data_IF_500654480720
#
_entry.id   IF_500654480720
#
_cell.length_a   1.000
_cell.length_b   1.000
_cell.length_c   1.000
_cell.angle_alpha   90.00
_cell.angle_beta   90.00
_cell.angle_gamma   90.00
#
_symmetry.space_group_name_H-M   'P 1'
#
loop_
_entity.id
_entity.type
_entity.pdbx_description
1 polymer ?
#
# COMPACT_ATOMS: atom_id res chain seq x y z
N UNK A 1 49.64 20.81 23.37
CA UNK A 1 48.91 19.39 22.72
C UNK A 1 47.62 19.51 21.53
N UNK A 2 47.86 19.06 20.81
CA UNK A 2 47.09 19.53 19.46
C UNK A 2 47.07 18.16 18.79
N UNK A 3 46.44 17.35 18.19
CA UNK A 3 46.45 16.36 16.63
C UNK A 3 44.75 16.35 16.43
N UNK A 4 44.71 17.22 15.20
CA UNK A 4 43.48 16.58 14.24
C UNK A 4 44.17 15.91 13.32
N UNK A 5 43.52 14.66 12.83
CA UNK A 5 43.78 13.54 11.97
C UNK A 5 42.68 13.23 10.79
N UNK A 6 42.12 14.08 9.91
CA UNK A 6 41.73 13.56 8.71
C UNK A 6 42.84 12.41 7.81
N UNK A 7 42.53 11.54 7.23
CA UNK A 7 43.57 10.47 6.57
C UNK A 7 42.83 10.46 5.00
N UNK A 8 44.08 11.06 4.37
CA UNK A 8 43.38 11.07 2.95
C UNK A 8 44.93 10.37 2.23
N UNK A 9 44.99 9.63 1.62
CA UNK A 9 46.11 8.77 1.16
C UNK A 9 46.02 7.94 -0.28
N UNK A 10 46.32 8.19 -1.61
CA UNK A 10 47.48 8.29 -1.71
C UNK A 10 47.62 7.83 -3.46
N UNK A 11 47.24 8.73 -4.54
CA UNK A 11 48.55 9.21 -5.89
C UNK A 11 49.03 7.62 -6.22
N UNK A 12 48.93 7.65 -7.11
CA UNK A 12 49.62 8.03 -8.91
C UNK A 12 50.83 7.42 -9.34
N UNK A 13 50.65 6.95 -10.46
CA UNK A 13 52.24 6.57 -10.96
C UNK A 13 51.52 6.22 -13.08
N UNK A 14 52.33 6.96 -14.09
CA UNK A 14 52.36 6.40 -15.00
C UNK A 14 53.69 6.07 -15.74
N UNK A 15 53.81 5.02 -16.55
CA UNK A 15 54.93 5.20 -17.59
C UNK A 15 54.89 4.22 -18.69
N UNK A 16 54.62 4.24 -19.86
CA UNK A 16 54.35 3.79 -21.49
C UNK A 16 55.91 3.12 -21.45
N UNK A 17 56.01 2.15 -21.99
CA UNK A 17 57.19 1.69 -22.95
C UNK A 17 57.11 0.76 -24.07
N UNK A 18 57.17 0.93 -25.61
CA UNK A 18 56.80 -0.17 -26.22
C UNK A 18 58.04 -1.11 -26.76
N UNK A 19 57.35 -2.28 -27.15
CA UNK A 19 58.24 -2.49 -28.48
C UNK A 19 59.79 -3.80 -28.34
N UNK A 20 59.21 -4.88 -29.39
CA UNK A 20 60.73 -5.83 -29.47
C UNK A 20 60.73 -6.96 -29.16
N UNK A 21 60.63 -7.92 -29.67
CA UNK A 21 61.04 -9.32 -29.55
C UNK A 21 62.65 -9.34 -29.49
N UNK A 22 62.97 -10.74 -28.95
CA UNK A 22 64.25 -11.32 -29.01
C UNK A 22 64.29 -12.83 -28.54
N UNK A 23 64.58 -13.57 -29.57
CA UNK A 23 64.66 -15.45 -29.79
C UNK A 23 64.88 -15.87 -28.08
N UNK A 24 65.13 -17.08 -27.46
CA UNK A 24 65.64 -18.17 -26.97
C UNK A 24 65.25 -19.40 -26.77
N UNK A 25 65.29 -20.59 -27.10
CA UNK A 25 65.53 -22.06 -26.56
C UNK A 25 65.05 -22.23 -25.35
N UNK A 26 63.89 -23.04 -25.85
CA UNK A 26 63.70 -24.87 -25.19
C UNK A 26 63.91 -25.23 -23.71
N UNK A 27 62.97 -25.37 -22.72
CA UNK A 27 63.32 -26.34 -21.68
C UNK A 27 62.36 -27.32 -21.60
N UNK A 28 61.44 -28.29 -21.77
CA UNK A 28 60.08 -28.64 -21.53
C UNK A 28 59.74 -28.48 -20.29
N UNK A 29 58.28 -28.18 -20.58
CA UNK A 29 57.41 -28.52 -19.73
C UNK A 29 55.81 -28.78 -19.95
N UNK A 30 55.75 -30.10 -20.45
CA UNK A 30 54.73 -30.89 -20.55
C UNK A 30 53.28 -30.06 -19.52
N UNK A 31 52.35 -29.22 -20.68
CA UNK A 31 51.20 -28.79 -20.50
C UNK A 31 50.39 -29.84 -20.14
N UNK A 32 49.39 -30.36 -18.86
CA UNK A 32 48.59 -31.45 -18.86
C UNK A 32 47.10 -30.82 -19.43
N UNK A 33 46.25 -31.28 -20.46
CA UNK A 33 45.36 -30.72 -20.85
C UNK A 33 44.04 -31.19 -20.05
N UNK A 34 44.22 -30.33 -19.14
CA UNK A 34 42.83 -30.46 -18.08
C UNK A 34 41.85 -30.43 -19.16
N UNK A 35 40.95 -31.82 -18.69
CA UNK A 35 39.70 -31.95 -19.04
C UNK A 35 38.67 -30.37 -19.06
N UNK A 36 38.23 -29.67 -19.98
CA UNK A 36 37.27 -28.84 -20.14
C UNK A 36 36.18 -29.74 -19.32
N UNK A 37 35.83 -30.14 -18.16
CA UNK A 37 34.34 -30.46 -17.48
C UNK A 37 33.12 -29.36 -17.36
N UNK A 38 32.47 -29.23 -17.85
CA UNK A 38 31.25 -29.13 -17.33
C UNK A 38 30.67 -28.04 -17.17
N UNK A 39 30.33 -26.65 -17.72
CA UNK A 39 29.59 -26.19 -17.30
C UNK A 39 27.80 -26.47 -18.15
N UNK A 40 27.02 -27.32 -16.89
CA UNK A 40 25.74 -27.41 -17.03
C UNK A 40 25.10 -26.35 -17.23
N UNK A 41 24.28 -26.09 -18.76
CA UNK A 41 23.55 -25.21 -19.48
C UNK A 41 22.67 -24.73 -17.82
N UNK A 42 23.03 -23.86 -17.18
CA UNK A 42 22.05 -23.00 -16.16
C UNK A 42 20.13 -23.41 -16.69
N UNK A 43 19.93 -24.27 -15.76
CA UNK A 43 18.42 -24.13 -16.24
C UNK A 43 17.91 -23.17 -16.97
N UNK A 44 17.32 -23.11 -18.61
CA UNK A 44 16.82 -21.90 -18.43
C UNK A 44 15.09 -21.94 -18.03
N UNK A 45 15.14 -21.01 -17.24
CA UNK A 45 13.94 -21.04 -16.56
C UNK A 45 12.74 -21.43 -17.29
N UNK A 46 12.06 -22.38 -17.41
CA UNK A 46 11.18 -22.69 -18.43
C UNK A 46 10.10 -21.87 -18.17
N UNK A 47 9.57 -21.01 -19.58
CA UNK A 47 8.65 -20.34 -19.66
C UNK A 47 7.58 -21.30 -19.21
N UNK A 48 6.87 -20.67 -17.91
CA UNK A 48 5.37 -21.64 -17.41
C UNK A 48 4.44 -21.03 -17.84
N UNK A 49 4.16 -21.35 -18.92
CA UNK A 49 2.87 -20.98 -19.91
C UNK A 49 1.52 -22.01 -19.25
N UNK A 50 0.38 -21.54 -18.84
CA UNK A 50 -0.20 -22.72 -17.95
C UNK A 50 -1.54 -22.17 -19.15
N UNK A 51 -2.34 -23.60 -19.49
CA UNK A 51 -3.52 -23.13 -20.48
C UNK A 51 -4.26 -24.23 -19.97
N UNK A 52 -5.94 -24.30 -20.41
CA UNK A 52 -7.52 -25.09 -20.62
C UNK A 52 -6.36 -26.57 -20.78
N UNK A 53 -6.67 -27.75 -19.72
CA UNK A 53 -5.98 -28.81 -20.13
C UNK A 53 -4.98 -29.55 -19.16
N UNK A 54 -4.50 -28.16 -18.46
CA UNK A 54 -3.05 -28.31 -18.25
C UNK A 54 -3.09 -29.19 -16.63
N UNK A 55 -2.34 -29.60 -15.72
CA UNK A 55 -2.72 -30.43 -14.67
C UNK A 55 -0.97 -30.03 -13.74
N UNK A 56 -1.38 -30.34 -12.47
CA UNK A 56 -0.25 -30.28 -11.34
C UNK A 56 -0.15 -29.34 -10.54
N UNK A 57 0.80 -28.66 -9.74
CA UNK A 57 1.01 -27.84 -8.57
C UNK A 57 1.28 -26.51 -9.03
N UNK A 58 1.63 -26.43 -10.17
CA UNK A 58 1.49 -25.30 -10.73
C UNK A 58 0.53 -24.46 -11.55
N UNK A 59 -0.65 -25.51 -11.56
CA UNK A 59 -2.26 -24.95 -11.51
C UNK A 59 -3.07 -24.54 -10.58
N UNK A 60 -2.74 -25.70 -9.86
CA UNK A 60 -2.85 -25.45 -8.27
C UNK A 60 -2.49 -24.55 -7.33
N UNK A 61 -1.19 -23.83 -7.57
CA UNK A 61 -0.87 -22.46 -7.35
C UNK A 61 -1.55 -21.28 -8.01
N UNK A 62 -1.60 -21.64 -9.17
CA UNK A 62 -2.52 -20.55 -10.33
C UNK A 62 -3.99 -20.02 -9.32
N UNK A 63 -4.38 -21.70 -8.90
CA UNK A 63 -6.18 -21.45 -8.86
C UNK A 63 -5.91 -21.07 -7.10
N UNK A 64 -5.03 -21.51 -6.74
CA UNK A 64 -4.93 -20.76 -4.86
C UNK A 64 -4.84 -19.11 -5.23
N UNK A 65 -3.95 -18.64 -5.96
CA UNK A 65 -3.49 -16.81 -6.19
C UNK A 65 -5.04 -16.62 -6.91
N UNK A 66 -5.92 -17.16 -7.92
CA UNK A 66 -6.83 -16.00 -8.43
C UNK A 66 -8.23 -16.37 -7.30
N UNK A 67 -8.26 -17.19 -6.15
CA UNK A 67 -8.98 -17.46 -5.07
C UNK A 67 -8.57 -16.08 -4.11
N UNK A 68 -7.63 -16.17 -3.85
CA UNK A 68 -6.50 -15.10 -3.04
C UNK A 68 -7.24 -13.52 -3.61
N UNK A 69 -6.69 -13.13 -4.88
CA UNK A 69 -7.82 -12.07 -5.66
C UNK A 69 -9.27 -12.19 -5.95
N UNK A 70 -9.72 -12.93 -5.48
CA UNK A 70 -11.54 -12.95 -5.47
C UNK A 70 -12.26 -13.51 -6.80
N UNK A 71 -11.24 -13.65 -8.10
CA UNK A 71 -11.99 -14.10 -9.54
C UNK A 71 -12.00 -15.73 -9.63
N UNK A 72 -11.68 -16.44 -8.43
CA UNK A 72 -11.89 -17.84 -8.70
C UNK A 72 -12.61 -18.08 -7.67
N UNK A 73 -13.84 -19.04 -7.14
CA UNK A 73 -14.45 -19.40 -6.33
C UNK A 73 -14.45 -21.08 -6.46
N UNK A 74 -13.96 -21.55 -7.52
CA UNK A 74 -13.90 -23.44 -7.57
C UNK A 74 -12.94 -23.44 -6.73
N UNK A 75 -13.03 -25.38 -6.60
CA UNK A 75 -11.96 -26.05 -6.00
C UNK A 75 -10.93 -25.91 -6.56
N UNK A 76 -9.50 -25.68 -5.40
CA UNK A 76 -8.29 -26.31 -5.84
C UNK A 76 -8.10 -27.71 -6.21
N UNK A 77 -8.15 -28.01 -7.75
CA UNK A 77 -8.09 -29.18 -8.15
C UNK A 77 -6.76 -29.82 -8.58
N UNK A 78 -5.57 -28.89 -9.25
CA UNK A 78 -4.98 -28.66 -10.19
C UNK A 78 -4.71 -29.13 -11.02
N UNK A 79 -5.97 -29.10 -11.62
CA UNK A 79 -6.21 -29.48 -13.30
C UNK A 79 -6.99 -27.95 -13.61
N UNK A 80 -6.84 -27.35 -15.15
CA UNK A 80 -7.16 -26.02 -15.72
C UNK A 80 -8.26 -26.53 -16.29
N UNK A 81 -9.69 -26.41 -16.14
CA UNK A 81 -10.68 -26.41 -16.75
C UNK A 81 -11.02 -25.05 -16.96
N UNK A 82 -12.65 -25.35 -17.03
CA UNK A 82 -13.28 -24.11 -17.76
C UNK A 82 -13.34 -23.39 -16.84
N UNK A 83 -13.72 -23.26 -15.43
CA UNK A 83 -13.41 -22.49 -14.23
C UNK A 83 -12.31 -21.64 -14.61
N UNK A 84 -11.33 -22.56 -13.87
CA UNK A 84 -10.10 -21.72 -14.28
C UNK A 84 -9.79 -20.76 -15.75
N UNK A 85 -9.96 -20.77 -16.24
CA UNK A 85 -9.74 -20.51 -18.06
C UNK A 85 -10.31 -19.01 -17.42
N UNK A 86 -11.82 -19.20 -17.01
CA UNK A 86 -13.10 -18.18 -16.99
C UNK A 86 -12.29 -16.99 -15.83
N UNK A 87 -11.70 -17.86 -14.46
CA UNK A 87 -11.29 -16.88 -14.00
C UNK A 87 -9.95 -16.21 -14.42
N UNK A 88 -9.02 -16.80 -15.28
CA UNK A 88 -7.90 -15.90 -15.69
C UNK A 88 -7.72 -15.04 -16.92
N UNK A 89 -9.47 -15.11 -17.51
CA UNK A 89 -9.82 -14.39 -18.41
C UNK A 89 -9.98 -13.10 -17.65
N UNK A 90 -11.30 -13.02 -16.23
CA UNK A 90 -11.32 -12.26 -15.64
C UNK A 90 -10.72 -11.80 -14.91
N UNK A 91 -9.43 -12.17 -14.47
CA UNK A 91 -8.07 -11.58 -14.25
C UNK A 91 -7.51 -10.37 -14.88
N UNK A 92 -7.21 -10.92 -16.52
CA UNK A 92 -6.67 -10.68 -17.70
C UNK A 92 -7.75 -9.16 -17.45
N UNK A 93 -9.01 -9.23 -18.11
CA UNK A 93 -9.87 -7.85 -18.08
C UNK A 93 -9.70 -6.93 -17.02
N UNK A 94 -9.62 -7.39 -15.85
CA UNK A 94 -9.41 -6.85 -14.40
C UNK A 94 -8.36 -5.80 -14.85
N UNK A 95 -7.26 -6.30 -15.17
CA UNK A 95 -6.03 -5.62 -15.30
C UNK A 95 -5.69 -5.23 -16.72
N UNK A 96 -6.34 -4.93 -17.52
CA UNK A 96 -6.30 -4.43 -18.95
C UNK A 96 -5.69 -5.00 -19.81
N UNK A 97 -5.40 -6.70 -19.50
CA UNK A 97 -4.44 -7.91 -20.66
C UNK A 97 -5.81 -8.12 -21.75
N UNK A 98 -5.35 -8.71 -22.66
CA UNK A 98 -5.54 -9.59 -23.97
C UNK A 98 -6.68 -10.51 -22.64
N UNK A 99 -7.31 -10.94 -22.82
CA UNK A 99 -8.10 -12.07 -22.11
C UNK A 99 -8.54 -13.16 -22.66
N UNK A 100 -7.20 -14.21 -23.07
CA UNK A 100 -7.21 -14.70 -23.89
C UNK A 100 -7.00 -16.57 -23.07
N UNK A 101 -7.14 -16.23 -22.06
CA UNK A 101 -7.66 -17.36 -20.68
C UNK A 101 -6.60 -18.35 -20.71
N UNK A 102 -5.08 -17.39 -21.20
CA UNK A 102 -3.53 -18.25 -21.31
C UNK A 102 -2.86 -17.62 -19.94
N UNK A 103 -2.57 -18.14 -18.54
CA UNK A 103 -2.07 -17.97 -17.76
C UNK A 103 -0.43 -17.64 -17.98
N UNK A 104 0.12 -16.85 -18.95
CA UNK A 104 1.82 -16.93 -19.72
C UNK A 104 2.37 -16.29 -18.46
N UNK A 105 3.68 -15.88 -18.91
CA UNK A 105 4.55 -15.03 -18.02
C UNK A 105 4.13 -13.80 -17.04
N UNK A 106 3.75 -12.85 -17.95
CA UNK A 106 3.46 -11.62 -17.69
C UNK A 106 1.80 -11.82 -17.25
N UNK A 107 0.68 -12.61 -16.91
CA UNK A 107 -0.15 -12.48 -16.45
C UNK A 107 -0.10 -13.45 -14.90
N UNK A 108 1.02 -14.05 -15.04
CA UNK A 108 1.50 -14.44 -13.26
C UNK A 108 2.05 -13.73 -12.51
N UNK A 109 3.39 -12.98 -13.22
CA UNK A 109 4.11 -11.76 -12.56
C UNK A 109 3.07 -10.75 -12.29
N UNK A 110 2.11 -10.51 -13.32
CA UNK A 110 1.10 -9.43 -12.51
C UNK A 110 0.24 -10.16 -11.22
N UNK A 111 -0.30 -11.16 -11.36
CA UNK A 111 -0.83 -12.14 -10.38
C UNK A 111 -0.07 -12.08 -8.98
N UNK A 112 1.05 -12.25 -9.29
CA UNK A 112 2.05 -12.15 -7.88
C UNK A 112 2.42 -11.04 -7.74
N UNK A 113 2.41 -9.57 -8.43
CA UNK A 113 2.80 -7.99 -8.26
C UNK A 113 1.32 -8.07 -7.09
N UNK A 114 0.23 -8.01 -7.81
CA UNK A 114 -1.22 -7.74 -6.92
C UNK A 114 -1.34 -8.37 -5.32
N UNK A 115 -0.96 -9.76 -5.43
CA UNK A 115 -0.95 -10.32 -4.30
C UNK A 115 0.11 -9.77 -3.43
N UNK A 116 1.29 -9.59 -3.60
CA UNK A 116 2.43 -8.80 -3.12
C UNK A 116 1.81 -7.07 -2.84
N UNK A 117 1.20 -6.35 -3.60
CA UNK A 117 0.75 -4.92 -3.01
C UNK A 117 0.13 -5.18 -2.25
N UNK A 118 -1.17 -5.80 -2.21
CA UNK A 118 -2.38 -6.77 -1.01
C UNK A 118 -1.46 -6.82 0.04
N UNK A 119 -0.38 -7.50 0.32
CA UNK A 119 0.52 -7.85 1.35
C UNK A 119 1.26 -6.91 1.94
N UNK A 120 1.78 -5.60 0.99
CA UNK A 120 2.58 -4.55 1.58
C UNK A 120 1.66 -3.20 1.52
N UNK A 121 0.22 -3.26 1.14
CA UNK A 121 -0.63 -2.49 2.01
C UNK A 121 -0.63 -2.48 3.28
N UNK A 122 -0.48 -1.65 4.05
CA UNK A 122 -0.02 -1.52 5.93
C UNK A 122 -1.93 -1.96 6.06
N UNK A 123 -2.16 -2.99 6.46
CA UNK A 123 -3.08 -3.81 7.14
C UNK A 123 -3.64 -3.01 7.91
N UNK A 124 -4.93 -2.12 7.28
CA UNK A 124 -5.36 -1.55 8.77
C UNK A 124 -5.26 -1.65 9.85
N UNK A 125 -4.73 -0.94 11.17
CA UNK A 125 -4.08 -1.49 12.39
C UNK A 125 -5.91 -1.35 12.75
N UNK A 126 -6.72 -2.04 13.17
CA UNK A 126 -7.25 -1.57 13.65
C UNK A 126 -7.23 -0.83 15.04
N UNK A 127 -8.37 -0.18 15.82
CA UNK A 127 -8.10 0.98 17.40
C UNK A 127 -9.58 1.52 17.64
N UNK A 128 -9.53 1.32 19.09
CA UNK A 128 -10.80 1.68 19.80
C UNK A 128 -10.39 1.91 21.02
N UNK A 129 -10.97 1.49 22.34
CA UNK A 129 -11.15 1.88 23.45
C UNK A 129 -9.53 1.46 24.17
N UNK A 130 -8.71 2.92 24.89
CA UNK A 130 -7.51 3.27 25.03
C UNK A 130 -6.73 3.54 24.05
N UNK A 131 -7.13 3.57 22.72
CA UNK A 131 -5.82 4.00 21.63
C UNK A 131 -5.75 5.82 21.68
N UNK A 132 -5.03 6.38 21.51
CA UNK A 132 -4.45 7.47 21.29
C UNK A 132 -3.74 8.24 20.62
N UNK A 133 -3.60 9.19 20.15
CA UNK A 133 -2.90 10.27 19.42
C UNK A 133 -4.10 10.95 18.30
N UNK A 134 -3.49 11.00 16.84
CA UNK A 134 -4.07 11.59 16.08
C UNK A 134 -5.22 11.01 15.20
N UNK A 135 -4.82 9.65 15.14
CA UNK A 135 -6.15 8.75 14.42
C UNK A 135 -7.19 9.25 15.29
N UNK A 136 -7.29 9.09 16.68
CA UNK A 136 -8.49 9.21 17.37
C UNK A 136 -9.07 10.66 17.37
N UNK A 137 -8.08 11.52 17.25
CA UNK A 137 -8.58 12.97 17.71
C UNK A 137 -9.13 13.53 15.85
N UNK A 138 -9.11 12.91 14.71
CA UNK A 138 -9.57 12.52 13.39
C UNK A 138 -10.89 11.72 13.25
N UNK A 139 -10.47 10.33 14.04
CA UNK A 139 -11.93 10.33 14.20
C UNK A 139 -13.62 10.87 15.07
N UNK A 140 -12.77 11.57 16.16
CA UNK A 140 -13.45 12.01 17.52
C UNK A 140 -13.93 13.79 16.41
N UNK A 141 -13.17 14.12 15.35
CA UNK A 141 -13.59 15.39 14.86
C UNK A 141 -15.01 14.66 13.97
N UNK A 142 -14.57 13.90 13.14
CA UNK A 142 -15.55 13.10 12.61
C UNK A 142 -16.70 12.90 12.69
N UNK A 143 -16.76 12.04 14.18
CA UNK A 143 -17.85 12.19 14.91
C UNK A 143 -18.84 13.14 14.92
N UNK A 144 -18.14 14.30 15.46
CA UNK A 144 -18.76 15.69 16.12
C UNK A 144 -19.09 16.37 14.71
N UNK A 145 -18.22 16.35 13.39
CA UNK A 145 -18.42 16.74 12.59
C UNK A 145 -20.34 16.31 11.54
N UNK A 146 -20.05 14.93 11.67
CA UNK A 146 -21.38 13.97 11.58
C UNK A 146 -22.36 14.26 12.32
N UNK A 147 -22.28 14.62 13.73
CA UNK A 147 -23.45 15.28 14.71
C UNK A 147 -23.16 13.89 15.88
N UNK A 148 -22.31 12.85 15.91
CA UNK A 148 -22.45 11.71 16.86
C UNK A 148 -21.95 12.16 17.94
N UNK A 149 -20.86 13.03 18.26
CA UNK A 149 -19.91 13.58 19.22
C UNK A 149 -20.26 14.90 19.42
N UNK A 150 -20.24 15.53 20.75
CA UNK A 150 -21.01 16.90 21.41
C UNK A 150 -19.52 17.76 21.86
N UNK A 151 -18.99 16.52 22.61
CA UNK A 151 -17.24 17.51 22.96
C UNK A 151 -16.29 17.25 22.20
N UNK A 152 -15.03 18.23 22.54
CA UNK A 152 -14.25 18.53 21.56
C UNK A 152 -12.66 17.06 21.57
N UNK A 153 -12.84 16.95 20.48
CA UNK A 153 -11.83 16.18 20.48
C UNK A 153 -10.93 15.86 21.45
N UNK A 154 -10.50 14.86 22.57
CA UNK A 154 -9.39 14.62 23.12
C UNK A 154 -8.46 14.21 23.26
N UNK A 155 -8.16 13.59 21.83
CA UNK A 155 -7.05 12.75 21.14
C UNK A 155 -7.01 11.18 21.53
N UNK A 156 -7.96 11.11 22.83
CA UNK A 156 -7.85 9.61 23.82
C UNK A 156 -9.29 9.07 22.82
N UNK A 157 -9.43 7.39 23.47
CA UNK A 157 -10.36 6.84 22.30
C UNK A 157 -10.95 6.85 23.98
N UNK A 158 -12.09 7.52 24.41
CA UNK A 158 -13.14 7.31 25.99
C UNK A 158 -14.26 6.52 25.51
N UNK A 159 -14.98 6.62 26.62
CA UNK A 159 -16.16 5.94 26.43
C UNK A 159 -17.10 6.70 26.00
N UNK A 160 -16.71 8.17 25.67
CA UNK A 160 -18.17 8.89 24.69
C UNK A 160 -17.89 9.15 23.46
N UNK A 161 -16.51 8.64 22.94
CA UNK A 161 -16.22 8.12 21.88
C UNK A 161 -16.16 7.05 21.34
N UNK A 162 -16.32 5.60 22.74
CA UNK A 162 -16.59 4.65 21.99
C UNK A 162 -18.73 4.52 21.72
N UNK A 163 -19.18 5.25 22.60
CA UNK A 163 -20.31 5.37 22.69
C UNK A 163 -20.93 5.98 20.66
N UNK A 164 -19.99 7.59 21.16
CA UNK A 164 -20.30 7.62 19.35
C UNK A 164 -20.25 6.70 18.14
N UNK A 165 -19.04 6.58 18.18
CA UNK A 165 -18.95 5.14 17.21
C UNK A 165 -19.62 4.34 16.97
N UNK A 166 -20.12 3.56 18.33
CA UNK A 166 -21.41 2.50 18.30
C UNK A 166 -22.68 2.67 17.57
N UNK A 167 -23.08 4.11 17.79
CA UNK A 167 -23.99 4.57 17.05
C UNK A 167 -24.14 4.80 15.66
N UNK A 168 -22.87 5.69 15.17
CA UNK A 168 -22.55 5.55 14.30
C UNK A 168 -22.31 4.12 13.06
N UNK A 169 -21.89 2.96 13.91
CA UNK A 169 -21.71 1.90 13.52
C UNK A 169 -22.81 1.49 13.16
N UNK A 170 -24.02 1.36 14.10
CA UNK A 170 -25.61 0.97 13.99
C UNK A 170 -26.58 1.87 12.95
N UNK A 171 -26.24 2.94 12.70
CA UNK A 171 -26.97 3.86 12.00
C UNK A 171 -26.43 3.57 10.51
N UNK A 172 -24.87 2.78 10.10
CA UNK A 172 -24.92 2.69 8.99
C UNK A 172 -24.70 0.80 8.36
N UNK A 173 -25.36 0.26 9.66
CA UNK A 173 -25.67 -0.93 9.09
C UNK A 173 -24.07 -2.27 9.65
N UNK A 174 -23.14 -1.44 10.39
CA UNK A 174 -22.07 -2.03 10.27
C UNK A 174 -22.25 -2.75 11.60
N UNK A 175 -21.36 -3.97 12.01
CA UNK A 175 -20.77 -4.42 13.53
C UNK A 175 -20.74 -3.31 14.52
N UNK A 176 -21.72 -3.62 15.47
CA UNK A 176 -21.78 -2.19 16.39
C UNK A 176 -20.96 -2.86 17.38
N UNK A 177 -19.31 -2.98 17.38
CA UNK A 177 -18.70 -3.27 18.34
C UNK A 177 -17.84 -2.34 18.97
N UNK A 178 -17.77 -0.80 18.85
CA UNK A 178 -17.48 0.11 19.41
C UNK A 178 -15.70 0.16 19.11
N UNK A 179 -15.42 -0.92 17.32
CA UNK A 179 -13.69 -0.54 17.24
C UNK A 179 -13.71 -0.28 15.68
N UNK A 180 -12.52 0.67 15.98
CA UNK A 180 -12.46 1.20 14.43
C UNK A 180 -12.04 0.24 13.92
N UNK A 181 -12.47 -0.39 12.84
CA UNK A 181 -12.08 -1.74 11.95
C UNK A 181 -12.01 -1.14 10.00
N UNK A 182 -11.12 -1.64 9.05
CA UNK A 182 -11.46 -1.10 8.27
C UNK A 182 -12.58 -0.71 7.65
N UNK A 183 -13.95 -1.71 8.08
CA UNK A 183 -14.96 -1.24 7.64
C UNK A 183 -15.41 0.44 8.15
N UNK A 184 -15.37 0.31 9.30
CA UNK A 184 -15.88 1.56 10.40
C UNK A 184 -14.89 2.57 9.56
N UNK A 185 -13.78 2.12 9.67
CA UNK A 185 -12.56 3.56 8.99
C UNK A 185 -13.36 4.33 7.32
N UNK A 186 -13.57 3.00 6.72
CA UNK A 186 -14.18 3.80 5.01
C UNK A 186 -15.13 3.70 5.36
N UNK A 187 -16.14 3.53 6.00
CA UNK A 187 -17.60 4.20 6.21
C UNK A 187 -17.62 5.61 6.64
N UNK A 188 -16.75 6.07 7.92
CA UNK A 188 -16.61 7.25 8.55
C UNK A 188 -16.00 8.16 7.22
N UNK A 189 -15.06 7.79 6.64
CA UNK A 189 -14.45 8.61 5.58
C UNK A 189 -15.45 8.41 4.36
N UNK A 190 -15.93 8.00 4.23
CA UNK A 190 -17.22 8.43 3.19
C UNK A 190 -17.99 9.41 3.44
N UNK A 191 -18.53 9.15 4.72
CA UNK A 191 -19.30 10.05 5.35
C UNK A 191 -19.30 11.17 5.25
N UNK A 192 -17.87 12.36 5.28
CA UNK A 192 -17.37 13.50 4.50
C UNK A 192 -16.23 13.43 4.07
N UNK A 193 -16.30 13.50 2.44
CA UNK A 193 -15.33 13.35 1.75
C UNK A 193 -14.74 14.78 1.45
N UNK A 194 -13.22 14.21 0.87
CA UNK A 194 -12.27 15.15 0.92
C UNK A 194 -12.92 16.88 -0.12
N UNK A 195 -13.17 16.62 -0.73
CA UNK A 195 -13.72 17.43 -1.60
C UNK A 195 -14.62 18.43 -0.08
N UNK A 196 -15.67 17.87 0.37
CA UNK A 196 -16.19 18.73 1.20
C UNK A 196 -15.37 19.30 2.64
N UNK A 197 -14.43 18.57 3.11
CA UNK A 197 -13.41 19.19 3.64
C UNK A 197 -12.54 20.55 2.74
N UNK A 198 -12.35 20.01 1.49
CA UNK A 198 -11.71 21.12 1.13
C UNK A 198 -12.71 22.72 0.97
N UNK A 199 -13.96 22.42 0.02
CA UNK A 199 -14.86 23.42 0.68
C UNK A 199 -15.13 24.42 2.30
N UNK A 200 -15.55 23.12 3.03
CA UNK A 200 -14.98 23.57 4.14
C UNK A 200 -14.02 24.66 4.85
N UNK A 201 -12.72 24.08 4.64
CA UNK A 201 -11.37 24.46 4.46
C UNK A 201 -11.03 26.09 3.95
N UNK A 202 -12.01 26.50 2.86
CA UNK A 202 -11.85 27.35 1.90
C UNK A 202 -12.71 28.66 2.51
N UNK A 203 -14.14 28.23 2.80
CA UNK A 203 -14.69 28.80 3.71
C UNK A 203 -14.38 29.58 5.20
N UNK A 204 -13.73 28.54 5.64
CA UNK A 204 -12.81 28.78 7.16
C UNK A 204 -11.77 29.84 6.85
N UNK A 205 -11.18 29.77 5.81
CA UNK A 205 -10.23 30.80 5.10
C UNK A 205 -10.32 31.98 5.20
N UNK A 206 -11.63 32.20 4.35
CA UNK A 206 -12.56 33.36 3.67
C UNK A 206 -12.92 33.99 4.99
N UNK A 207 -13.22 33.32 5.85
CA UNK A 207 -13.94 33.85 7.02
C UNK A 207 -12.91 34.10 8.09
N UNK A 208 -11.22 34.00 7.77
CA UNK A 208 -10.05 34.18 8.65
C UNK A 208 -9.79 33.31 9.58
N UNK A 209 -10.54 31.94 9.95
CA UNK A 209 -10.07 30.80 10.57
C UNK A 209 -9.02 29.89 10.42
N UNK A 210 -8.86 29.64 9.35
CA UNK A 210 -7.80 28.46 8.68
C UNK A 210 -7.01 29.50 7.47
N UNK A 211 -5.41 29.13 8.04
CA UNK A 211 -4.44 29.61 7.85
C UNK A 211 -3.87 28.36 6.79
N UNK A 212 -4.12 27.02 6.94
CA UNK A 212 -3.43 25.84 6.68
C UNK A 212 -3.44 25.47 4.97
N UNK A 213 -3.11 24.91 5.07
CA UNK A 213 -3.19 24.06 3.33
C UNK A 213 -4.77 23.33 3.07
N UNK A 214 -5.17 24.04 1.59
CA UNK A 214 -6.48 23.33 1.29
C UNK A 214 -6.20 22.02 0.96
N UNK A 215 -6.65 20.51 1.66
CA UNK A 215 -5.37 19.65 1.49
C UNK A 215 -6.83 18.55 1.17
N UNK A 216 -8.04 18.83 1.89
CA UNK A 216 -9.15 18.29 2.04
C UNK A 216 -9.14 17.06 3.34
N UNK A 217 -8.27 17.22 4.14
CA UNK A 217 -7.85 16.60 5.52
C UNK A 217 -8.18 17.26 6.86
N UNK A 218 -8.40 16.80 7.32
CA UNK A 218 -9.30 16.94 9.36
C UNK A 218 -7.86 16.77 10.16
N UNK A 219 -6.82 17.53 9.61
CA UNK A 219 -5.80 17.95 10.76
C UNK A 219 -5.55 18.53 11.46
N UNK A 220 -5.14 18.92 12.12
CA UNK A 220 -4.74 19.73 13.58
C UNK A 220 -4.81 21.40 13.27
N UNK A 221 -4.50 22.07 11.89
CA UNK A 221 -5.16 23.15 11.60
C UNK A 221 -6.37 23.28 11.28
N UNK A 222 -7.14 22.34 10.63
CA UNK A 222 -8.30 22.34 10.54
C UNK A 222 -9.04 21.92 11.94
N UNK A 223 -9.44 21.41 12.43
CA UNK A 223 -9.54 21.09 13.94
C UNK A 223 -9.63 22.52 14.67
N UNK A 224 -8.68 23.10 14.68
CA UNK A 224 -8.41 24.27 15.25
C UNK A 224 -9.41 25.48 14.96
N UNK A 225 -9.41 25.77 13.30
CA UNK A 225 -10.41 26.42 12.77
C UNK A 225 -11.69 26.17 13.08
N UNK A 226 -12.06 25.15 12.75
CA UNK A 226 -13.60 24.60 13.20
C UNK A 226 -13.94 24.87 14.38
N UNK A 227 -13.12 24.67 15.59
CA UNK A 227 -13.32 25.04 16.95
C UNK A 227 -13.45 26.59 17.58
N UNK A 228 -12.44 27.21 16.55
CA UNK A 228 -12.86 28.95 16.85
C UNK A 228 -13.65 29.12 16.20
N UNK A 229 -14.56 28.53 14.96
CA UNK A 229 -15.77 29.21 14.69
C UNK A 229 -17.04 28.52 15.15
N UNK A 230 -16.84 27.61 15.67
CA UNK A 230 -18.03 27.13 16.72
C UNK A 230 -18.35 27.21 17.87
N UNK A 231 -17.03 28.88 18.60
CA UNK A 231 -16.94 29.40 19.65
C UNK A 231 -17.55 30.58 19.51
N UNK A 232 -16.65 31.29 18.19
CA UNK A 232 -17.28 32.90 17.61
C UNK A 232 -18.79 33.12 17.67
N UNK A 233 -19.28 31.43 16.14
CA UNK A 233 -20.60 32.30 15.93
C UNK A 233 -21.61 30.98 17.09
N UNK A 234 -21.58 30.42 18.07
CA UNK A 234 -22.44 29.49 19.16
C UNK A 234 -22.56 28.51 17.97
N UNK A 235 -22.29 27.98 17.20
CA UNK A 235 -22.64 26.70 15.84
C UNK A 235 -22.01 25.47 16.23
N UNK A 236 -22.93 24.37 16.16
CA UNK A 236 -21.91 23.15 15.83
C UNK A 236 -21.05 22.76 14.98
N UNK A 237 -20.27 21.69 15.06
CA UNK A 237 -19.32 21.75 14.03
C UNK A 237 -20.16 21.12 12.90
N UNK A 238 -21.15 20.39 12.67
CA UNK A 238 -21.86 20.04 11.43
C UNK A 238 -22.19 21.22 10.82
N UNK A 239 -22.50 22.55 11.75
CA UNK A 239 -23.40 23.74 10.91
C UNK A 239 -21.90 24.13 10.34
N UNK A 240 -20.16 24.38 10.30
CA UNK A 240 -19.43 24.84 10.32
C UNK A 240 -19.35 23.61 9.10
N UNK A 241 -19.49 22.61 9.05
CA UNK A 241 -18.99 21.68 8.18
C UNK A 241 -20.35 21.98 6.91
N UNK A 242 -21.61 22.36 7.16
CA UNK A 242 -22.60 22.68 6.05
C UNK A 242 -22.43 23.77 5.55
N UNK A 243 -21.63 24.89 6.20
CA UNK A 243 -21.76 26.54 6.37
C UNK A 243 -22.61 27.44 6.46
N UNK A 244 -23.55 26.93 7.36
CA UNK A 244 -24.64 27.34 8.33
C UNK A 244 -23.77 28.33 9.86
N UNK A 245 -23.30 29.36 9.21
CA UNK A 245 -22.76 30.00 10.73
C UNK A 245 -21.77 31.43 9.78
#
# INVERSE_FOLDING_TARGET
MIRIMVNVFGRSLTLGVMGALTTGLLWGVAVPLLPMSLNPTAPAQAQTILKKGDRGEAVERLQRQLQQVGVFNGPITGFYGDQTETAVRQFQRSRGLNPDGVAGQHTLNLLAAVLAARNRQPQFQPFGEGSQGDRVGQLQLRLQLLGYLANAPTRNFDQATRSALTQFQRDRGINADGVVGQQTWTAIHSAISASQVRNMQERLRVAGFYRGPINGQLDAPTQQAIESARRLYGVSAAAVLRGSY
#
